data_IF_349208752802
#
_entry.id   IF_349208752802
#
_cell.length_a   1.000
_cell.length_b   1.000
_cell.length_c   1.000
_cell.angle_alpha   90.00
_cell.angle_beta   90.00
_cell.angle_gamma   90.00
#
_symmetry.space_group_name_H-M   'P 1'
#
loop_
_entity.id
_entity.type
_entity.pdbx_description
1 polymer ?
#
# COMPACT_ATOMS: atom_id res chain seq x y z
N UNK A 1 16.22 7.92 14.84
CA UNK A 1 15.88 7.64 13.44
C UNK A 1 16.90 7.61 12.41
N UNK A 2 17.20 9.10 12.03
CA UNK A 2 17.94 9.55 10.89
C UNK A 2 19.49 9.36 11.44
N UNK A 3 20.08 9.63 12.78
CA UNK A 3 21.26 9.13 13.24
C UNK A 3 21.40 7.51 13.13
N UNK A 4 20.66 6.66 13.69
CA UNK A 4 20.76 5.62 13.54
C UNK A 4 21.25 4.75 12.32
N UNK A 5 20.22 5.59 11.42
CA UNK A 5 20.62 5.21 9.65
C UNK A 5 22.29 5.84 8.95
N UNK A 6 22.57 7.05 10.09
CA UNK A 6 23.80 7.48 9.71
C UNK A 6 24.94 6.66 10.42
N UNK A 7 24.52 6.24 11.29
CA UNK A 7 25.17 5.47 12.29
C UNK A 7 25.72 3.60 11.30
N UNK A 8 24.79 3.41 10.84
CA UNK A 8 25.45 2.27 9.76
C UNK A 8 26.02 2.65 8.75
N UNK A 9 25.35 3.55 8.05
CA UNK A 9 26.09 3.96 6.81
C UNK A 9 27.71 4.25 7.32
N UNK A 10 27.99 4.77 8.33
CA UNK A 10 29.44 5.41 8.68
C UNK A 10 29.94 4.05 9.06
N UNK A 11 29.06 2.66 9.40
CA UNK A 11 30.13 1.67 10.01
C UNK A 11 30.22 1.21 8.67
N UNK A 12 29.07 0.62 7.43
CA UNK A 12 29.51 -0.09 6.49
C UNK A 12 30.87 1.00 6.18
N UNK A 13 30.90 2.06 5.47
CA UNK A 13 32.01 2.74 5.00
C UNK A 13 33.45 1.97 5.71
N UNK A 14 33.23 2.48 7.28
CA UNK A 14 34.62 2.25 8.07
C UNK A 14 34.97 0.91 7.33
N UNK A 15 34.20 -0.12 7.37
CA UNK A 15 34.53 -1.74 7.42
C UNK A 15 34.47 -2.41 5.87
N UNK A 16 34.36 -1.35 4.83
CA UNK A 16 35.22 -1.46 3.56
C UNK A 16 33.30 -2.04 2.68
N UNK A 17 32.42 -2.64 3.53
CA UNK A 17 31.66 -3.11 2.73
C UNK A 17 29.91 -2.24 2.08
N UNK A 18 30.46 -1.14 2.14
CA UNK A 18 29.43 0.27 1.81
C UNK A 18 28.86 0.08 0.03
N UNK A 19 29.90 -0.53 -1.09
CA UNK A 19 30.21 -0.90 -2.26
C UNK A 19 29.33 -2.65 -2.69
N UNK A 20 29.57 -2.90 -1.53
CA UNK A 20 28.79 -4.36 -1.22
C UNK A 20 27.86 -4.64 -0.60
N UNK A 21 26.62 -3.90 -0.36
CA UNK A 21 25.52 -4.15 0.33
C UNK A 21 24.65 -3.17 -0.18
N UNK A 22 23.34 -3.87 -0.57
CA UNK A 22 22.06 -2.96 -0.87
C UNK A 22 21.24 -2.57 0.80
N UNK A 23 21.12 -1.05 0.71
CA UNK A 23 20.11 -0.92 1.78
C UNK A 23 19.07 -0.33 1.54
N UNK A 24 17.50 -0.79 1.85
CA UNK A 24 16.66 -0.75 1.75
C UNK A 24 15.98 0.18 3.06
N UNK A 25 15.71 1.53 3.24
CA UNK A 25 14.81 1.94 4.17
C UNK A 25 13.60 2.35 3.57
N UNK A 26 12.78 2.00 4.47
CA UNK A 26 10.88 2.48 4.10
C UNK A 26 10.23 2.16 5.74
N UNK A 27 9.33 2.61 5.51
CA UNK A 27 8.39 2.70 6.60
C UNK A 27 6.79 1.50 6.78
N UNK A 28 6.50 1.00 7.50
CA UNK A 28 5.86 -0.60 7.49
C UNK A 28 4.62 -0.46 7.43
N UNK A 29 3.98 0.79 7.53
CA UNK A 29 2.71 1.75 7.65
C UNK A 29 2.78 3.50 7.74
N UNK A 30 1.77 4.02 7.23
CA UNK A 30 1.42 4.77 7.56
C UNK A 30 1.91 5.98 8.86
N UNK A 31 2.73 7.38 8.73
CA UNK A 31 2.62 7.56 10.03
C UNK A 31 1.15 8.18 11.36
N UNK A 32 1.31 7.66 12.82
CA UNK A 32 -0.05 7.82 13.48
C UNK A 32 -1.18 9.33 13.51
N UNK A 33 -1.82 9.54 12.36
CA UNK A 33 -1.76 11.51 12.39
C UNK A 33 -3.50 11.25 12.89
N UNK A 34 -3.71 10.20 13.36
CA UNK A 34 -4.95 10.25 13.97
C UNK A 34 -4.80 9.76 15.61
N UNK A 35 -5.90 10.78 15.96
CA UNK A 35 -5.76 10.74 17.95
C UNK A 35 -6.39 9.77 18.32
N UNK A 36 -5.27 8.80 19.00
CA UNK A 36 -5.65 7.71 19.89
C UNK A 36 -6.48 8.70 21.28
N UNK A 37 -7.51 8.18 21.24
CA UNK A 37 -8.05 8.93 22.94
C UNK A 37 -7.40 8.72 23.66
N UNK A 38 -6.47 7.89 24.19
CA UNK A 38 -5.46 7.91 25.33
C UNK A 38 -4.39 8.47 25.20
N UNK A 39 -3.93 9.52 23.98
CA UNK A 39 -3.08 10.82 24.01
C UNK A 39 -4.19 11.70 24.23
N UNK A 40 -3.18 12.97 25.14
CA UNK A 40 -4.64 14.16 25.66
C UNK A 40 -4.71 15.45 23.95
N UNK A 41 -5.15 14.41 23.15
CA UNK A 41 -5.40 15.67 21.47
C UNK A 41 -3.77 15.83 21.24
N UNK A 42 -2.78 15.28 21.07
CA UNK A 42 -1.80 15.53 20.49
C UNK A 42 -1.84 14.29 19.22
N UNK A 43 -2.18 15.24 18.06
CA UNK A 43 -1.16 14.23 17.15
C UNK A 43 -0.33 14.25 17.03
N UNK A 44 0.35 12.47 16.79
CA UNK A 44 1.92 12.49 17.32
C UNK A 44 2.75 12.54 15.45
N UNK A 45 1.90 12.55 14.43
CA UNK A 45 2.77 12.78 13.43
C UNK A 45 1.51 12.92 12.27
N UNK A 46 1.93 13.53 11.21
CA UNK A 46 1.10 13.87 9.97
C UNK A 46 1.68 13.29 8.85
N UNK A 47 0.88 13.22 7.65
CA UNK A 47 1.17 12.49 6.54
C UNK A 47 1.37 13.69 5.26
N UNK A 48 0.80 15.01 5.72
CA UNK A 48 0.24 15.57 4.55
C UNK A 48 1.57 15.75 3.47
N UNK A 49 1.18 15.85 2.10
CA UNK A 49 -0.35 15.89 1.77
C UNK A 49 -1.45 14.94 1.66
N UNK A 50 -0.88 13.86 1.73
CA UNK A 50 -1.58 12.67 1.99
C UNK A 50 -2.75 12.35 3.16
N UNK A 51 -3.96 12.28 2.98
CA UNK A 51 -4.96 11.95 4.12
C UNK A 51 -4.89 10.81 5.24
N UNK A 52 -5.63 11.44 6.78
CA UNK A 52 -5.11 10.43 7.22
C UNK A 52 -3.80 9.49 7.66
N UNK A 53 -4.09 8.19 8.55
CA UNK A 53 -2.82 7.38 8.61
C UNK A 53 -3.24 6.59 8.96
N UNK A 54 -2.14 5.37 9.52
CA UNK A 54 -1.61 4.60 10.22
C UNK A 54 -3.17 3.54 10.25
N UNK A 55 -3.60 2.40 9.50
CA UNK A 55 -4.76 2.35 9.77
C UNK A 55 -6.08 2.36 8.50
N UNK A 56 -5.53 3.34 7.96
CA UNK A 56 -6.52 3.89 7.30
C UNK A 56 -6.26 3.14 6.03
N UNK A 57 -7.36 2.99 4.93
CA UNK A 57 -7.19 2.62 3.21
C UNK A 57 -6.66 3.88 2.94
N UNK A 58 -6.96 5.06 3.05
CA UNK A 58 -6.50 6.09 2.14
C UNK A 58 -4.99 6.22 2.28
N UNK A 59 -4.74 7.33 0.79
CA UNK A 59 -2.71 7.28 1.11
C UNK A 59 -1.83 7.23 2.19
N UNK A 60 -2.59 7.94 3.13
CA UNK A 60 -1.87 8.24 4.44
C UNK A 60 -1.65 7.03 4.84
N UNK A 61 -2.29 5.79 5.06
CA UNK A 61 -2.21 4.98 6.11
C UNK A 61 -1.23 3.48 4.75
N UNK A 62 -1.47 3.67 3.91
CA UNK A 62 -0.92 2.75 2.72
C UNK A 62 0.09 3.49 1.86
N UNK A 63 0.29 4.82 1.82
CA UNK A 63 1.50 4.98 0.92
C UNK A 63 2.66 5.40 1.68
N UNK A 64 3.93 4.54 1.48
CA UNK A 64 5.10 4.73 2.14
C UNK A 64 5.92 5.18 1.41
N UNK A 65 6.93 6.40 1.88
CA UNK A 65 8.47 6.17 1.52
C UNK A 65 9.11 5.13 1.19
N UNK A 66 9.93 5.10 0.48
CA UNK A 66 11.25 4.12 0.49
C UNK A 66 12.38 4.58 -0.11
N UNK A 67 13.47 4.52 0.17
CA UNK A 67 14.81 4.67 -0.23
C UNK A 67 15.54 3.71 -0.63
N UNK A 68 16.26 3.79 -1.87
CA UNK A 68 16.59 2.07 -1.80
C UNK A 68 18.52 2.86 -2.20
N UNK A 69 19.90 2.58 -2.23
CA UNK A 69 21.11 2.84 -2.07
C UNK A 69 21.58 1.04 -2.97
N UNK A 70 21.85 1.74 -3.75
CA UNK A 70 22.78 -0.29 -4.66
C UNK A 70 23.60 0.71 -5.53
N UNK A 71 25.10 0.27 -4.99
CA UNK A 71 25.78 0.97 -5.96
C UNK A 71 26.15 0.20 -6.79
N UNK A 72 26.34 1.08 -8.57
CA UNK A 72 26.15 0.19 -9.79
C UNK A 72 25.20 0.31 -10.01
N UNK A 73 24.24 0.10 -9.54
CA UNK A 73 22.43 -0.20 -9.66
C UNK A 73 21.46 1.03 -10.06
N UNK A 74 21.44 1.53 -9.02
CA UNK A 74 20.47 2.74 -8.57
C UNK A 74 21.22 4.22 -9.10
N UNK A 75 20.81 4.87 -9.67
CA UNK A 75 21.50 6.16 -10.43
C UNK A 75 21.01 6.59 -8.83
N UNK A 76 22.37 7.37 -8.24
CA UNK A 76 22.72 8.75 -7.20
C UNK A 76 21.37 9.74 -7.63
N UNK A 77 20.48 9.81 -6.66
CA UNK A 77 19.87 11.17 -6.76
C UNK A 77 18.33 11.11 -7.61
N UNK A 78 17.69 9.63 -8.02
CA UNK A 78 16.86 9.51 -8.93
C UNK A 78 15.75 9.40 -8.05
N UNK A 79 14.31 9.81 -9.03
CA UNK A 79 13.20 9.42 -7.84
C UNK A 79 12.26 9.03 -8.72
N UNK A 80 11.57 7.93 -8.53
CA UNK A 80 10.55 7.26 -8.95
C UNK A 80 8.98 7.22 -8.55
N UNK A 81 7.99 7.33 -9.26
CA UNK A 81 6.49 7.70 -8.14
C UNK A 81 5.82 6.96 -8.62
N UNK A 82 6.35 5.39 -9.56
CA UNK A 82 5.89 3.95 -9.58
C UNK A 82 5.32 3.33 -8.17
N UNK A 83 4.20 3.16 -8.05
CA UNK A 83 3.73 2.30 -6.77
C UNK A 83 4.15 0.48 -6.77
N UNK A 84 4.50 0.35 -5.56
CA UNK A 84 4.94 -1.03 -5.39
C UNK A 84 3.74 -1.00 -3.82
N UNK A 85 3.85 -2.59 -3.81
CA UNK A 85 3.56 -3.42 -2.41
C UNK A 85 4.13 -4.47 -1.91
N UNK A 86 4.25 -4.67 -0.51
CA UNK A 86 4.89 -5.32 -0.18
C UNK A 86 5.20 -6.45 -0.47
N UNK A 87 4.45 -7.66 -1.02
CA UNK A 87 4.64 -8.42 -2.01
C UNK A 87 5.18 -8.78 -2.91
N UNK A 88 5.73 -7.46 -3.49
CA UNK A 88 7.02 -7.47 -4.60
C UNK A 88 8.43 -7.31 -4.39
N UNK A 89 8.80 -7.23 -2.98
CA UNK A 89 9.95 -7.04 -2.53
C UNK A 89 10.33 -8.57 -2.07
N UNK A 90 9.52 -9.86 -2.11
CA UNK A 90 10.00 -11.27 -2.20
C UNK A 90 10.64 -11.41 -3.64
N UNK A 91 9.95 -11.23 -4.45
CA UNK A 91 10.62 -12.15 -5.79
C UNK A 91 11.72 -10.57 -6.11
N UNK A 92 11.37 -9.44 -5.64
CA UNK A 92 12.87 -8.77 -6.38
C UNK A 92 13.98 -8.92 -5.21
N UNK A 93 13.91 -9.29 -3.94
CA UNK A 93 15.60 -9.42 -2.97
C UNK A 93 15.90 -10.85 -3.77
N UNK A 94 15.09 -11.88 -4.29
CA UNK A 94 15.52 -13.20 -4.95
C UNK A 94 16.47 -12.53 -6.06
N UNK A 95 15.87 -11.43 -6.91
CA UNK A 95 16.65 -11.35 -8.22
C UNK A 95 17.81 -10.35 -7.45
N UNK A 96 17.81 -9.32 -7.06
CA UNK A 96 19.23 -8.80 -6.62
C UNK A 96 19.76 -9.72 -5.94
N UNK A 97 19.95 -10.96 -5.14
CA UNK A 97 20.48 -11.89 -4.79
C UNK A 97 21.29 -12.64 -5.99
N UNK A 98 20.21 -12.67 -7.53
CA UNK A 98 20.95 -13.33 -8.89
C UNK A 98 20.07 -14.81 -7.99
N UNK A 99 19.20 -14.88 -7.73
CA UNK A 99 18.71 -16.10 -7.45
C UNK A 99 17.49 -16.41 -8.33
N UNK A 100 17.94 -17.54 -8.90
CA UNK A 100 16.77 -17.79 -10.61
C UNK A 100 16.35 -19.04 -10.27
N UNK A 101 15.21 -19.76 -10.92
CA UNK A 101 14.50 -20.16 -10.90
C UNK A 101 13.62 -21.01 -9.61
N UNK A 102 13.69 -20.23 -8.73
CA UNK A 102 13.16 -20.83 -7.52
C UNK A 102 12.18 -21.36 -6.85
N UNK A 103 11.56 -22.13 -6.35
CA UNK A 103 10.52 -22.98 -6.30
C UNK A 103 9.85 -22.14 -4.63
N UNK A 104 8.43 -21.85 -4.49
CA UNK A 104 7.91 -21.61 -3.54
C UNK A 104 6.26 -22.29 -3.20
N UNK A 105 6.32 -22.20 -1.92
CA UNK A 105 5.33 -23.39 -1.51
C UNK A 105 3.94 -22.67 -2.00
N UNK A 106 3.68 -21.85 -1.79
CA UNK A 106 2.74 -20.81 -2.30
C UNK A 106 2.87 -19.87 -3.54
N UNK A 107 1.74 -19.29 -4.18
CA UNK A 107 2.10 -18.73 -5.09
C UNK A 107 2.57 -17.63 -5.02
N UNK A 108 3.31 -16.99 -5.58
CA UNK A 108 4.11 -15.18 -5.47
C UNK A 108 2.67 -14.55 -5.87
N UNK A 109 2.35 -13.22 -5.50
CA UNK A 109 1.55 -12.51 -5.51
C UNK A 109 2.34 -11.66 -6.25
N UNK A 110 3.70 -11.16 -6.00
CA UNK A 110 4.08 -9.68 -5.96
C UNK A 110 5.15 -10.20 -7.57
N UNK A 111 5.49 -8.64 -7.87
CA UNK A 111 5.93 -8.89 -9.19
C UNK A 111 7.34 -7.57 -9.18
N UNK A 112 8.43 -8.65 -9.24
CA UNK A 112 9.69 -8.04 -9.33
C UNK A 112 9.75 -6.29 -9.78
N UNK A 113 10.23 -5.62 -8.84
CA UNK A 113 10.67 -4.09 -9.20
C UNK A 113 11.82 -3.47 -9.86
N UNK A 114 12.35 -4.82 -10.15
CA UNK A 114 14.41 -4.50 -10.74
C UNK A 114 14.02 -3.40 -11.75
N UNK A 115 12.73 -3.53 -12.73
CA UNK A 115 13.21 -3.13 -13.95
C UNK A 115 13.24 -1.13 -13.08
N UNK A 116 12.61 -0.66 -12.43
CA UNK A 116 12.13 0.24 -11.77
C UNK A 116 13.32 0.54 -11.28
N UNK A 117 14.52 -0.10 -10.43
CA UNK A 117 15.77 0.25 -10.04
C UNK A 117 16.78 0.34 -10.75
N UNK A 118 16.57 -0.01 -12.43
CA UNK A 118 17.68 -0.43 -12.90
C UNK A 118 17.16 0.93 -14.06
N UNK A 119 15.92 1.56 -14.18
CA UNK A 119 15.66 2.74 -14.59
C UNK A 119 15.23 2.08 -16.43
N UNK A 120 14.64 0.49 -16.46
CA UNK A 120 14.08 -0.16 -17.67
C UNK A 120 13.20 -1.18 -17.98
N UNK A 121 12.01 -0.37 -17.02
CA UNK A 121 10.79 -0.25 -17.36
C UNK A 121 9.91 -0.14 -16.04
N UNK A 122 8.72 -0.18 -16.28
CA UNK A 122 7.48 0.00 -15.28
C UNK A 122 6.66 -1.52 -15.29
N UNK A 123 6.87 -2.25 -14.26
CA UNK A 123 6.26 -3.39 -13.92
C UNK A 123 4.31 -3.34 -13.22
N UNK A 124 4.22 -2.16 -13.08
CA UNK A 124 3.33 -1.52 -12.30
C UNK A 124 2.11 -0.83 -13.53
N UNK A 125 2.39 -1.20 -14.65
CA UNK A 125 1.79 -0.63 -15.71
C UNK A 125 0.83 -1.95 -15.84
N UNK A 126 -0.88 -1.32 -15.46
CA UNK A 126 -1.99 -2.21 -16.03
C UNK A 126 -2.72 -2.93 -14.50
N UNK A 127 -1.61 -3.04 -13.79
CA UNK A 127 -1.90 -3.71 -12.52
C UNK A 127 -2.55 -3.13 -11.55
N UNK A 128 -3.42 -3.68 -10.89
CA UNK A 128 -4.36 -3.54 -9.65
C UNK A 128 -3.59 -4.12 -8.37
N UNK A 129 -3.72 -3.03 -7.37
CA UNK A 129 -2.96 -3.26 -5.45
C UNK A 129 -4.24 -3.41 -4.68
N UNK A 130 -4.41 -4.49 -3.91
CA UNK A 130 -5.78 -4.86 -3.38
C UNK A 130 -5.12 -4.34 -1.68
N UNK A 131 -5.97 -4.20 -0.84
CA UNK A 131 -6.02 -4.23 0.55
C UNK A 131 -7.07 -4.63 0.96
N UNK A 132 -7.06 -5.22 2.17
CA UNK A 132 -8.47 -6.08 2.61
C UNK A 132 -7.89 -5.70 4.28
N UNK A 133 -8.71 -4.67 4.93
CA UNK A 133 -8.57 -4.87 6.37
C UNK A 133 -10.38 -5.35 6.97
N UNK A 134 -10.84 -6.46 6.95
CA UNK A 134 -11.84 -6.75 7.92
C UNK A 134 -12.26 -6.75 9.24
N UNK A 135 -11.28 -6.06 9.84
CA UNK A 135 -11.30 -5.89 11.54
C UNK A 135 -11.12 -4.35 11.71
N UNK A 136 -11.99 -3.93 12.69
CA UNK A 136 -11.43 -2.41 13.36
C UNK A 136 -10.43 -2.76 14.06
N UNK A 137 -9.64 -1.43 13.72
CA UNK A 137 -8.05 -1.06 14.52
C UNK A 137 -8.56 0.07 15.30
N UNK A 138 -9.27 -0.01 15.96
CA UNK A 138 -8.97 0.64 17.66
C UNK A 138 -9.04 2.21 17.34
N UNK A 139 -8.68 3.06 15.92
CA UNK A 139 -9.07 4.16 16.40
C UNK A 139 -9.73 4.69 15.34
N UNK A 140 -10.68 6.30 14.93
CA UNK A 140 -11.59 6.59 14.16
C UNK A 140 -10.69 7.38 13.25
N UNK A 141 -11.17 7.41 12.35
CA UNK A 141 -10.68 8.71 11.56
C UNK A 141 -11.26 8.12 9.71
N UNK A 142 -10.99 9.48 9.06
CA UNK A 142 -10.96 8.83 7.16
C UNK A 142 -10.24 7.81 6.93
N UNK A 143 -11.23 7.01 6.16
CA UNK A 143 -10.71 5.54 5.59
C UNK A 143 -10.34 4.59 6.56
N UNK A 144 -10.36 4.98 8.22
CA UNK A 144 -10.75 3.98 8.97
C UNK A 144 -11.60 3.04 9.53
N UNK A 145 -11.84 1.65 9.48
CA UNK A 145 -12.79 0.83 9.81
C UNK A 145 -12.40 -0.66 8.95
N UNK A 146 -13.51 -1.69 9.19
CA UNK A 146 -13.80 -2.49 8.41
C UNK A 146 -13.84 -2.32 6.74
N UNK A 147 -12.78 -2.50 6.17
CA UNK A 147 -12.50 -2.07 4.67
C UNK A 147 -11.69 -2.53 3.70
N UNK A 148 -12.06 -2.61 2.38
CA UNK A 148 -10.90 -3.52 1.59
C UNK A 148 -11.26 -1.85 0.49
N UNK A 149 -9.98 -2.29 -0.47
CA UNK A 149 -9.59 -1.13 -1.77
C UNK A 149 -8.75 -1.87 -2.55
N UNK A 150 -9.05 -1.10 -3.62
CA UNK A 150 -8.64 -1.95 -5.00
C UNK A 150 -7.43 -0.29 -5.88
N UNK A 151 -6.62 -0.19 -6.26
CA UNK A 151 -5.85 0.90 -6.75
C UNK A 151 -5.78 -0.04 -8.41
N UNK A 152 -5.86 0.82 -9.34
CA UNK A 152 -5.67 0.60 -11.04
C UNK A 152 -5.32 1.62 -11.29
N UNK A 153 -3.78 2.22 -11.64
CA UNK A 153 -3.59 2.65 -11.93
C UNK A 153 -3.85 4.96 -11.42
N UNK A 154 -4.79 5.19 -11.94
CA UNK A 154 -4.85 6.29 -11.33
C UNK A 154 -5.98 6.29 -10.33
N UNK A 155 -7.35 5.36 -10.08
CA UNK A 155 -7.97 5.22 -9.64
C UNK A 155 -7.76 4.59 -7.96
N UNK A 156 -8.66 4.86 -7.42
CA UNK A 156 -8.73 4.00 -6.16
C UNK A 156 -10.03 4.05 -5.65
N UNK A 157 -10.53 2.73 -5.41
CA UNK A 157 -11.94 2.56 -4.85
C UNK A 157 -11.73 1.89 -3.27
N UNK A 158 -12.12 2.70 -2.39
CA UNK A 158 -12.64 2.04 -0.97
C UNK A 158 -13.81 1.50 -0.83
N UNK A 159 -14.11 0.60 -0.15
CA UNK A 159 -15.09 -0.08 0.02
C UNK A 159 -15.00 0.09 1.37
N UNK A 160 -16.51 0.22 2.33
CA UNK A 160 -16.97 -0.13 3.88
C UNK A 160 -17.50 -0.74 4.45
N UNK A 161 -17.36 -1.92 4.69
CA UNK A 161 -17.86 -3.26 4.75
C UNK A 161 -19.37 -2.64 6.05
N UNK A 162 -18.90 -1.90 6.80
CA UNK A 162 -20.21 -1.47 7.78
C UNK A 162 -21.39 -1.26 7.14
N UNK A 163 -21.22 -0.10 6.02
CA UNK A 163 -21.93 0.58 5.40
C UNK A 163 -22.40 0.54 3.94
N UNK A 164 -22.15 -0.37 3.19
CA UNK A 164 -21.79 -0.66 2.01
C UNK A 164 -21.40 0.59 1.02
N UNK A 165 -21.23 1.98 1.79
CA UNK A 165 -20.50 2.73 0.72
C UNK A 165 -19.09 2.10 0.34
N UNK A 166 -19.32 3.10 -0.61
CA UNK A 166 -17.73 3.26 -1.74
C UNK A 166 -17.42 4.89 -1.92
N UNK A 167 -16.10 4.92 -1.98
CA UNK A 167 -15.65 5.87 -2.32
C UNK A 167 -14.72 5.70 -3.44
N UNK A 168 -14.43 6.57 -4.46
CA UNK A 168 -13.79 6.47 -6.00
C UNK A 168 -12.65 8.01 -5.85
N UNK A 169 -11.63 7.50 -5.67
CA UNK A 169 -10.36 9.10 -5.71
C UNK A 169 -9.52 8.82 -6.93
N UNK A 170 -9.54 9.74 -7.89
CA UNK A 170 -8.32 10.20 -8.69
C UNK A 170 -7.04 10.23 -7.92
N UNK A 171 -6.05 9.35 -8.00
CA UNK A 171 -5.11 9.70 -6.88
C UNK A 171 -3.56 10.73 -7.90
N UNK A 172 -3.84 10.52 -9.10
CA UNK A 172 -2.93 11.66 -9.55
C UNK A 172 -3.47 12.81 -9.65
N UNK A 173 -5.03 13.23 -9.75
CA UNK A 173 -5.19 14.83 -9.28
C UNK A 173 -5.54 14.93 -8.02
N UNK A 174 -5.76 14.04 -7.02
CA UNK A 174 -6.36 14.45 -5.80
C UNK A 174 -5.48 12.97 -4.70
N UNK A 175 -4.15 13.49 -4.70
CA UNK A 175 -3.17 12.52 -3.99
C UNK A 175 -3.68 12.69 -2.33
N UNK A 176 -4.47 13.43 -2.03
CA UNK A 176 -5.12 13.69 -0.78
C UNK A 176 -6.26 13.26 -0.67
N UNK A 177 -7.03 12.84 -1.37
CA UNK A 177 -8.41 12.16 -1.94
C UNK A 177 -9.51 12.44 -0.76
N UNK A 178 -9.34 14.25 -1.40
CA UNK A 178 -10.28 15.16 -0.50
C UNK A 178 -11.67 15.59 -1.69
N UNK A 179 -11.43 14.82 -2.50
CA UNK A 179 -12.68 14.81 -3.23
C UNK A 179 -13.27 13.21 -3.74
N UNK A 180 -14.49 12.75 -2.97
CA UNK A 180 -15.56 11.50 -3.55
C UNK A 180 -15.76 11.44 -4.99
N UNK A 181 -15.46 10.98 -5.35
CA UNK A 181 -16.06 10.93 -7.53
C UNK A 181 -16.79 9.84 -7.75
N UNK A 182 -17.15 9.23 -6.91
CA UNK A 182 -18.02 8.01 -6.89
C UNK A 182 -19.50 8.16 -7.69
N UNK A 183 -19.60 9.37 -7.82
CA UNK A 183 -20.76 9.58 -8.63
C UNK A 183 -20.79 9.89 -9.72
N UNK A 184 -19.64 10.71 -9.98
CA UNK A 184 -19.52 11.13 -11.61
C UNK A 184 -18.78 9.94 -12.13
N UNK A 185 -18.54 8.98 -11.69
CA UNK A 185 -17.87 7.96 -12.61
C UNK A 185 -18.49 6.33 -12.16
N UNK A 186 -19.61 6.39 -12.62
CA UNK A 186 -20.20 4.46 -11.45
C UNK A 186 -19.56 3.47 -12.25
N UNK A 187 -19.49 3.78 -14.12
CA UNK A 187 -18.90 2.72 -14.34
C UNK A 187 -17.24 2.32 -14.02
N UNK A 188 -16.58 3.41 -13.52
CA UNK A 188 -15.38 2.84 -13.02
C UNK A 188 -15.66 2.22 -11.57
N UNK A 189 -16.77 2.58 -10.39
CA UNK A 189 -16.82 2.01 -9.51
C UNK A 189 -17.58 0.71 -9.67
N UNK A 190 -17.97 0.32 -10.59
CA UNK A 190 -18.68 -0.69 -11.34
C UNK A 190 -17.19 -1.69 -11.30
N UNK A 191 -16.85 -1.18 -12.74
CA UNK A 191 -15.41 -1.86 -12.67
C UNK A 191 -14.37 -2.21 -11.33
N UNK A 192 -13.83 -1.76 -10.93
CA UNK A 192 -13.13 -1.52 -9.87
C UNK A 192 -13.59 -2.66 -8.73
N UNK A 193 -14.94 -2.29 -8.42
CA UNK A 193 -15.88 -3.07 -7.34
C UNK A 193 -15.82 -4.88 -7.73
N UNK A 194 -15.93 -4.87 -8.87
CA UNK A 194 -16.10 -6.19 -9.91
C UNK A 194 -14.67 -7.27 -9.92
N UNK A 195 -13.33 -5.98 -10.32
CA UNK A 195 -12.06 -6.15 -9.88
C UNK A 195 -11.38 -6.69 -8.14
N UNK A 196 -12.18 -6.20 -7.61
CA UNK A 196 -11.72 -6.06 -5.82
C UNK A 196 -12.85 -7.69 -5.39
N UNK A 197 -13.76 -7.68 -5.93
CA UNK A 197 -14.51 -8.60 -5.49
C UNK A 197 -14.12 -9.98 -5.74
N UNK A 198 -13.76 -9.73 -7.40
CA UNK A 198 -13.27 -11.25 -7.79
C UNK A 198 -11.84 -11.49 -7.16
N UNK A 199 -11.01 -10.32 -6.69
CA UNK A 199 -9.74 -11.13 -6.01
C UNK A 199 -9.79 -11.32 -4.89
N UNK A 200 -10.66 -10.75 -3.68
CA UNK A 200 -10.99 -11.38 -2.76
C UNK A 200 -11.40 -12.34 -2.34
N UNK A 201 -12.50 -13.30 -3.55
CA UNK A 201 -12.89 -14.57 -3.82
C UNK A 201 -12.11 -15.07 -4.10
N UNK A 202 -11.10 -15.07 -5.19
CA UNK A 202 -9.75 -15.65 -5.59
C UNK A 202 -8.90 -16.16 -4.51
N UNK A 203 -8.55 -15.32 -3.52
CA UNK A 203 -7.56 -15.64 -2.41
C UNK A 203 -8.26 -15.58 -0.69
N UNK A 204 -9.60 -16.20 -0.84
CA UNK A 204 -10.51 -16.31 0.18
C UNK A 204 -10.14 -15.75 1.04
N UNK A 205 -10.57 -14.24 0.62
CA UNK A 205 -10.06 -13.30 1.72
C UNK A 205 -11.46 -12.90 2.91
N UNK A 206 -11.13 -12.66 4.02
CA UNK A 206 -11.76 -12.62 4.74
C UNK A 206 -12.34 -11.44 5.05
N UNK A 207 -13.77 -11.60 5.28
CA UNK A 207 -14.83 -10.62 5.46
C UNK A 207 -15.64 -10.28 7.04
N UNK A 208 -16.26 -9.53 7.41
CA UNK A 208 -16.68 -9.13 8.47
C UNK A 208 -18.54 -10.07 8.47
N UNK A 209 -19.11 -10.05 9.50
CA UNK A 209 -20.25 -10.74 9.17
C UNK A 209 -21.40 -9.73 10.11
N UNK A 210 -22.64 -9.94 9.60
CA UNK A 210 -23.82 -9.01 10.81
C UNK A 210 -23.42 -9.68 12.04
N UNK A 211 -23.67 -9.00 13.13
CA UNK A 211 -23.32 -9.35 14.58
C UNK A 211 -24.87 -9.93 14.59
N UNK A 212 -26.21 -9.21 14.12
CA UNK A 212 -27.35 -9.42 14.55
C UNK A 212 -28.07 -11.07 13.99
N UNK A 213 -27.41 -11.46 12.79
CA UNK A 213 -27.59 -12.45 11.93
C UNK A 213 -26.34 -13.52 11.57
N UNK A 214 -24.94 -13.24 11.93
CA UNK A 214 -24.02 -14.08 11.71
C UNK A 214 -23.89 -14.28 10.23
N UNK A 215 -24.97 -13.60 9.32
CA UNK A 215 -24.33 -13.27 7.79
C UNK A 215 -23.37 -12.83 7.50
N UNK A 216 -22.17 -13.17 5.96
CA UNK A 216 -21.27 -12.29 5.87
C UNK A 216 -21.82 -11.01 5.52
N UNK A 217 -21.00 -9.79 5.45
CA UNK A 217 -21.18 -8.87 4.62
C UNK A 217 -21.19 -9.06 3.23
N UNK A 218 -21.86 -8.46 2.11
CA UNK A 218 -21.61 -8.28 0.80
C UNK A 218 -20.83 -8.13 0.51
N UNK A 219 -20.07 -9.00 -0.58
CA UNK A 219 -18.53 -8.09 -1.56
C UNK A 219 -18.94 -6.59 -2.36
N UNK A 220 -17.87 -5.83 -2.69
CA UNK A 220 -17.68 -4.57 -3.58
C UNK A 220 -19.28 -5.10 -4.27
N UNK A 221 -19.10 -5.85 -5.01
CA UNK A 221 -19.79 -6.24 -6.55
C UNK A 221 -21.51 -6.72 -6.27
N UNK A 222 -21.32 -7.27 -4.69
CA UNK A 222 -22.84 -7.65 -4.99
C UNK A 222 -23.72 -6.48 -4.21
N UNK A 223 -23.04 -5.28 -4.35
CA UNK A 223 -24.21 -4.16 -4.24
C UNK A 223 -23.64 -2.94 -5.10
N UNK A 224 -24.95 -2.09 -5.40
CA UNK A 224 -24.84 -1.37 -6.33
C UNK A 224 -25.79 -0.36 -6.00
#
# INVERSE_FOLDING_TARGET
MDKSLGDLMDWLEKNGEVDNTIVIFMSDNGGLSSEPGWRDGEIHTQNYPLNSGKGSAYEGGVREPMIVRWPGVVKPGSKCDKYLIIEDFYPTILEMAGIKGYKTVQPIDGVSFMPLLKGTGDPSVGRSLFWNCPNIWGNDGPGIGPTCSVRNGDWKLIYYYETGKKELFNITEDIGEHNDVARQHPDIVKRLSGELGTYLRKVDGQRPSFKATGKPVPWPDEIY
#
